data_IF_036953954891
#
_entry.id   IF_036953954891
#
_cell.length_a   1.000
_cell.length_b   1.000
_cell.length_c   1.000
_cell.angle_alpha   90.00
_cell.angle_beta   90.00
_cell.angle_gamma   90.00
#
_symmetry.space_group_name_H-M   'P 1'
#
loop_
_entity.id
_entity.type
_entity.pdbx_description
1 polymer ?
#
# COMPACT_ATOMS: atom_id res chain seq x y z
N UNK A 1 17.49 -3.30 15.10
CA UNK A 1 17.47 -2.45 13.87
C UNK A 1 15.97 -2.26 13.30
N UNK A 2 15.88 -0.92 12.88
CA UNK A 2 14.28 -0.82 12.27
C UNK A 2 14.28 -1.24 10.91
N UNK A 3 13.14 -1.87 10.12
CA UNK A 3 13.25 -2.51 8.93
C UNK A 3 13.57 -1.01 8.10
N UNK A 4 14.16 -1.16 6.89
CA UNK A 4 14.32 -0.31 5.51
C UNK A 4 12.58 -0.14 5.57
N UNK A 5 11.97 0.93 5.13
CA UNK A 5 10.88 1.26 4.55
C UNK A 5 10.83 1.58 3.31
N UNK A 6 9.96 1.01 2.36
CA UNK A 6 9.98 1.00 1.04
C UNK A 6 8.80 1.47 0.62
N UNK A 7 8.63 2.88 0.15
CA UNK A 7 6.94 3.38 -0.05
C UNK A 7 7.18 2.66 -1.66
N UNK A 8 5.61 1.81 -1.82
CA UNK A 8 5.04 2.01 -2.97
C UNK A 8 3.71 2.65 -3.75
N UNK A 9 4.62 3.46 -4.12
CA UNK A 9 3.14 4.35 -4.91
C UNK A 9 2.25 3.50 -5.69
N UNK A 10 0.77 3.66 -5.70
CA UNK A 10 -0.30 2.77 -6.68
C UNK A 10 -1.29 3.56 -6.69
N UNK A 11 -1.86 3.27 -7.80
CA UNK A 11 -3.55 4.34 -8.21
C UNK A 11 -4.09 4.04 -6.86
N UNK A 12 -4.37 2.87 -6.48
CA UNK A 12 -5.65 2.24 -5.70
C UNK A 12 -4.74 0.63 -4.96
N UNK A 13 -5.14 0.08 -3.81
CA UNK A 13 -5.10 -1.79 -3.46
C UNK A 13 -6.37 -2.22 -3.86
N UNK A 14 -6.39 -2.79 -4.68
CA UNK A 14 -8.30 -3.45 -5.05
C UNK A 14 -7.35 -4.78 -5.80
N UNK A 15 -8.26 -5.37 -5.38
CA UNK A 15 -8.03 -6.56 -6.51
C UNK A 15 -7.42 -7.18 -7.45
N UNK A 16 -6.74 -5.82 -8.26
CA UNK A 16 -6.62 -5.83 -9.64
C UNK A 16 -4.93 -6.94 -9.45
N UNK A 17 -4.64 -7.18 -10.78
CA UNK A 17 -3.45 -7.61 -10.94
C UNK A 17 -1.73 -6.99 -10.48
N UNK A 18 -1.50 -5.98 -10.91
CA UNK A 18 -0.84 -5.54 -10.02
C UNK A 18 -1.16 -5.42 -8.48
N UNK A 19 -1.54 -4.95 -8.05
CA UNK A 19 -1.96 -4.54 -6.50
C UNK A 19 -1.47 -6.36 -6.04
N UNK A 20 -2.34 -7.15 -6.70
CA UNK A 20 -2.02 -8.75 -5.94
C UNK A 20 -0.50 -9.04 -6.36
N UNK A 21 0.05 -9.04 -7.77
CA UNK A 21 1.72 -9.41 -7.72
C UNK A 21 2.34 -8.28 -6.04
N UNK A 22 2.28 -7.03 -5.83
CA UNK A 22 2.67 -6.58 -5.11
C UNK A 22 2.36 -7.19 -3.25
N UNK A 23 1.26 -7.74 -3.18
CA UNK A 23 1.17 -8.50 -2.01
C UNK A 23 1.60 -9.41 -2.06
N UNK A 24 1.48 -10.09 -3.10
CA UNK A 24 2.30 -11.69 -3.12
C UNK A 24 3.93 -11.24 -2.70
N UNK A 25 4.23 -10.70 -3.03
CA UNK A 25 5.95 -10.19 -2.68
C UNK A 25 5.90 -9.57 -1.08
N UNK A 26 4.73 -8.49 -0.58
CA UNK A 26 4.67 -8.41 0.19
C UNK A 26 4.54 -9.39 1.56
N UNK A 27 3.65 -10.37 1.52
CA UNK A 27 3.42 -11.19 1.92
C UNK A 27 4.57 -12.39 2.41
N UNK A 28 5.87 -12.12 1.50
CA UNK A 28 6.65 -12.80 1.72
C UNK A 28 8.32 -12.71 2.08
N UNK A 29 8.41 -11.05 2.19
CA UNK A 29 9.17 -10.81 2.58
C UNK A 29 9.26 -10.92 3.70
N UNK A 30 10.94 -10.87 4.35
CA UNK A 30 11.21 -10.22 5.88
C UNK A 30 10.97 -9.00 6.36
N UNK A 31 9.90 -8.75 6.76
CA UNK A 31 9.11 -7.46 7.37
C UNK A 31 9.30 -6.94 8.23
N UNK A 32 10.66 -8.08 8.82
CA UNK A 32 11.69 -7.14 9.61
C UNK A 32 12.94 -6.54 9.32
N UNK A 33 13.41 -6.96 8.47
CA UNK A 33 14.29 -6.32 7.20
C UNK A 33 13.90 -4.97 6.61
N UNK A 34 12.69 -5.60 5.88
CA UNK A 34 12.11 -4.33 4.94
C UNK A 34 10.77 -4.73 5.01
N UNK A 35 10.39 -3.11 5.20
CA UNK A 35 8.56 -3.00 5.57
C UNK A 35 8.28 -2.26 4.27
N UNK A 36 7.00 -2.46 4.44
CA UNK A 36 6.42 -1.36 2.98
C UNK A 36 5.59 -1.04 3.44
N UNK A 37 5.36 0.53 2.67
CA UNK A 37 4.23 1.04 3.14
C UNK A 37 3.85 1.69 1.60
N UNK A 38 2.53 2.50 1.69
CA UNK A 38 2.09 2.35 0.43
C UNK A 38 0.77 3.69 0.54
N UNK A 39 1.36 4.09 -0.75
CA UNK A 39 0.21 5.81 -0.87
C UNK A 39 -0.47 5.68 -2.23
N UNK A 40 -1.66 5.64 -2.14
CA UNK A 40 -2.30 5.46 -2.82
C UNK A 40 -2.86 6.98 -3.89
N UNK A 41 -3.66 7.06 -4.64
CA UNK A 41 -4.44 8.07 -5.16
C UNK A 41 -5.77 8.00 -5.51
N UNK A 42 -6.38 7.72 -4.14
CA UNK A 42 -7.68 6.77 -4.25
C UNK A 42 -7.87 7.07 -2.44
N UNK A 43 -9.02 7.96 -1.96
CA UNK A 43 -9.01 8.07 -0.54
C UNK A 43 -10.41 7.10 -0.29
N UNK A 44 -10.86 6.09 -0.77
CA UNK A 44 -12.16 5.24 -0.18
C UNK A 44 -11.20 3.89 0.37
N UNK A 45 -11.92 2.95 1.05
CA UNK A 45 -11.28 2.05 1.40
C UNK A 45 -11.11 0.93 0.33
N UNK A 46 -9.65 0.19 0.33
CA UNK A 46 -9.49 -1.12 -0.74
C UNK A 46 -9.36 -2.39 -0.07
N UNK A 47 -9.35 -3.29 -0.80
CA UNK A 47 -9.63 -4.43 -0.99
C UNK A 47 -8.38 -4.84 0.13
N UNK A 48 -7.13 -4.10 0.18
CA UNK A 48 -6.22 -5.01 0.88
C UNK A 48 -5.49 -4.22 1.94
N UNK A 49 -6.65 -3.22 2.49
CA UNK A 49 -6.15 -2.49 3.27
C UNK A 49 -5.68 -2.96 4.92
N UNK A 50 -6.71 -3.82 4.98
CA UNK A 50 -6.72 -4.21 6.44
C UNK A 50 -5.60 -5.59 6.36
N UNK A 51 -5.42 -5.90 5.73
CA UNK A 51 -4.20 -6.91 5.31
C UNK A 51 -3.38 -6.36 5.51
N UNK A 52 -2.65 -5.19 4.78
CA UNK A 52 -1.43 -3.94 4.82
C UNK A 52 -1.09 -3.98 6.22
N UNK A 53 -1.85 -3.35 6.83
CA UNK A 53 -2.11 -2.84 8.18
C UNK A 53 -1.87 -3.91 9.45
N UNK A 54 -2.17 -5.13 8.99
CA UNK A 54 -1.87 -6.04 9.77
C UNK A 54 -0.83 -6.69 10.04
N UNK A 55 -0.26 -6.30 8.58
CA UNK A 55 1.78 -7.42 8.01
C UNK A 55 2.39 -5.85 8.76
N UNK A 56 2.06 -5.19 9.08
CA UNK A 56 2.39 -3.31 9.63
C UNK A 56 2.98 -2.32 8.58
N UNK A 57 1.99 -2.63 7.80
CA UNK A 57 2.85 -1.21 6.51
C UNK A 57 1.54 0.10 7.10
N UNK A 58 2.03 0.76 6.69
CA UNK A 58 1.16 2.23 6.95
C UNK A 58 0.72 2.81 5.23
N UNK A 59 -0.51 3.42 5.62
CA UNK A 59 -1.41 3.72 4.07
C UNK A 59 -1.73 5.02 4.30
N UNK A 60 -1.40 5.79 3.19
CA UNK A 60 -1.50 7.34 3.19
C UNK A 60 -2.44 7.36 2.02
N UNK A 61 -3.03 7.92 1.94
CA UNK A 61 -4.10 7.75 0.89
C UNK A 61 -4.27 9.73 0.05
N UNK A 62 -4.15 9.67 -0.64
CA UNK A 62 -4.35 11.14 -1.89
C UNK A 62 -5.75 11.45 -2.26
N UNK A 63 -6.53 12.54 -2.02
CA UNK A 63 -7.57 12.25 -2.44
C UNK A 63 -6.90 13.33 -3.99
N UNK A 64 -7.84 12.95 -5.05
CA UNK A 64 -7.40 13.29 -6.10
C UNK A 64 -8.57 14.90 -6.58
N UNK A 65 -8.09 15.94 -6.32
CA UNK A 65 -9.03 17.03 -6.09
C UNK A 65 -8.85 17.25 -7.80
N UNK A 66 -10.67 17.34 -8.10
CA UNK A 66 -10.92 18.18 -9.31
C UNK A 66 -11.24 19.38 -9.11
N UNK A 67 -10.08 20.17 -9.26
CA UNK A 67 -10.60 21.54 -9.45
C UNK A 67 -11.19 22.08 -10.87
N UNK A 68 -12.91 22.64 -10.12
CA UNK A 68 -13.40 22.85 -11.21
C UNK A 68 -13.55 24.06 -10.97
N UNK A 69 -13.25 25.31 -11.22
CA UNK A 69 -13.16 26.53 -10.95
C UNK A 69 -14.10 26.95 -11.99
#
# INVERSE_FOLDING_TARGET
>A
MPPIRVLQIMPAMDAGGMETFVMNVYRTIDREKVQFDFLYHYDKPCFFDDEIRALGGRIYKLTVRQDNN
#
